data_IF_140145491228
#
_entry.id   IF_140145491228
#
_cell.length_a   1.000
_cell.length_b   1.000
_cell.length_c   1.000
_cell.angle_alpha   90.00
_cell.angle_beta   90.00
_cell.angle_gamma   90.00
#
_symmetry.space_group_name_H-M   'P 1'
#
loop_
_entity.id
_entity.type
_entity.pdbx_description
1 polymer ?
#
# COMPACT_ATOMS: atom_id res chain seq x y z
N UNK A 1 -1.41 -11.18 -15.85
CA UNK A 1 -0.32 -10.83 -16.99
C UNK A 1 -0.24 -9.23 -17.29
N UNK A 2 0.75 -9.11 -17.44
CA UNK A 2 0.76 -7.68 -18.23
C UNK A 2 -0.14 -6.86 -19.16
N UNK A 3 -0.53 -5.47 -18.87
CA UNK A 3 -1.15 -5.33 -19.83
C UNK A 3 -3.01 -5.82 -19.47
N UNK A 4 -2.97 -6.43 -18.30
CA UNK A 4 -4.81 -6.87 -18.37
C UNK A 4 -5.56 -6.09 -17.61
N UNK A 5 -6.78 -5.77 -17.81
CA UNK A 5 -7.60 -5.00 -16.90
C UNK A 5 -7.75 -5.33 -15.89
N UNK A 6 -8.07 -4.74 -15.26
CA UNK A 6 -8.66 -4.99 -13.44
C UNK A 6 -9.78 -6.16 -13.44
N UNK A 7 -9.04 -6.96 -12.41
CA UNK A 7 -10.00 -8.48 -11.95
C UNK A 7 -11.85 -8.03 -12.09
N UNK A 8 -12.50 -8.75 -12.65
CA UNK A 8 -14.18 -7.93 -12.76
C UNK A 8 -14.49 -8.36 -11.03
N UNK A 9 -14.56 -8.66 -10.57
CA UNK A 9 -14.65 -8.80 -9.36
C UNK A 9 -14.26 -7.33 -8.37
N UNK A 10 -13.19 -6.96 -8.36
CA UNK A 10 -12.11 -6.25 -8.02
C UNK A 10 -12.98 -5.04 -8.63
N UNK A 11 -13.21 -4.69 -10.29
CA UNK A 11 -13.67 -3.69 -10.60
C UNK A 11 -15.21 -3.11 -10.01
N UNK A 12 -15.93 -4.14 -9.63
CA UNK A 12 -17.16 -4.30 -9.12
C UNK A 12 -17.30 -4.01 -7.60
N UNK A 13 -16.46 -4.07 -6.90
CA UNK A 13 -16.10 -3.71 -5.62
C UNK A 13 -15.59 -1.99 -5.48
N UNK A 14 -14.12 -1.75 -6.45
CA UNK A 14 -13.77 -0.40 -6.86
C UNK A 14 -15.05 0.93 -7.19
N UNK A 15 -15.54 -0.09 -8.41
CA UNK A 15 -17.52 1.22 -8.67
C UNK A 15 -18.15 1.51 -7.42
N UNK A 16 -18.42 0.13 -6.68
CA UNK A 16 -18.93 0.75 -5.56
C UNK A 16 -18.19 1.25 -4.35
N UNK A 17 -16.98 1.53 -4.30
CA UNK A 17 -16.57 2.24 -3.33
C UNK A 17 -16.38 3.65 -3.87
N UNK A 18 -16.94 3.80 -5.24
CA UNK A 18 -16.76 5.10 -5.90
C UNK A 18 -15.50 5.59 -6.89
N UNK A 19 -14.75 4.56 -6.69
CA UNK A 19 -13.45 4.55 -7.80
C UNK A 19 -13.82 4.07 -9.27
N UNK A 20 -12.90 4.15 -10.34
CA UNK A 20 -13.19 4.31 -11.40
C UNK A 20 -12.20 3.05 -12.25
N UNK A 21 -12.85 2.00 -12.24
CA UNK A 21 -11.97 1.11 -12.87
C UNK A 21 -11.32 0.85 -14.65
N UNK A 22 -11.79 1.95 -15.30
CA UNK A 22 -10.99 1.95 -16.67
C UNK A 22 -9.61 2.77 -16.53
N UNK A 23 -9.04 2.30 -17.69
CA UNK A 23 -8.16 2.74 -17.54
C UNK A 23 -6.74 1.67 -17.00
N UNK A 24 -7.09 1.09 -16.03
CA UNK A 24 -6.07 0.23 -15.17
C UNK A 24 -5.47 -0.59 -16.45
N UNK A 25 -4.01 -0.70 -16.58
CA UNK A 25 -3.48 -1.74 -16.72
C UNK A 25 -2.22 -2.78 -16.38
N UNK A 26 -2.28 -3.60 -15.42
CA UNK A 26 -1.44 -4.67 -14.89
C UNK A 26 -0.07 -4.55 -15.66
N UNK A 27 1.02 -3.49 -14.32
CA UNK A 27 1.99 -3.78 -14.67
C UNK A 27 3.32 -4.19 -13.90
N UNK A 28 4.23 -4.76 -14.95
CA UNK A 28 5.28 -6.38 -13.80
C UNK A 28 6.54 -4.53 -12.96
N UNK A 29 6.08 -5.03 -11.86
CA UNK A 29 6.93 -4.49 -10.72
C UNK A 29 8.68 -4.47 -11.48
N UNK A 30 9.59 -3.76 -11.73
CA UNK A 30 10.91 -3.74 -12.43
C UNK A 30 11.74 -2.69 -11.36
N UNK A 31 12.68 -2.66 -11.35
CA UNK A 31 14.21 -1.77 -10.99
C UNK A 31 13.87 -0.51 -11.19
N UNK A 32 13.29 -0.12 -12.50
CA UNK A 32 13.35 0.76 -12.93
C UNK A 32 11.92 1.67 -12.47
N UNK A 33 10.53 0.93 -12.23
CA UNK A 33 9.27 1.93 -12.02
C UNK A 33 9.73 1.98 -10.21
N UNK A 34 10.71 0.93 -9.51
CA UNK A 34 11.15 1.34 -8.40
C UNK A 34 11.64 2.02 -7.66
N UNK A 35 12.73 2.64 -9.13
CA UNK A 35 13.62 3.76 -8.59
C UNK A 35 12.73 4.92 -8.69
N UNK A 36 11.68 5.33 -9.28
CA UNK A 36 11.13 6.88 -9.47
C UNK A 36 10.08 6.83 -8.27
N UNK A 37 10.00 5.54 -7.43
CA UNK A 37 9.25 5.79 -6.43
C UNK A 37 9.44 6.32 -4.73
N UNK A 38 8.85 7.52 -4.16
CA UNK A 38 9.17 7.99 -2.80
C UNK A 38 8.59 7.01 -1.92
N UNK A 39 7.75 6.64 -2.08
CA UNK A 39 6.85 5.50 -1.31
C UNK A 39 6.42 4.34 -1.96
N UNK A 40 6.80 2.81 -1.68
CA UNK A 40 6.12 1.85 -1.87
C UNK A 40 5.41 1.21 -0.96
N UNK A 41 3.78 0.76 -1.29
CA UNK A 41 3.44 -0.09 -0.56
C UNK A 41 2.91 -1.20 -0.95
N UNK A 42 3.08 -2.26 0.02
CA UNK A 42 2.45 -3.54 -0.46
C UNK A 42 1.73 -4.07 0.10
N UNK A 43 0.87 -5.30 -0.26
CA UNK A 43 -0.53 -5.80 0.47
C UNK A 43 -0.22 -6.83 1.05
N UNK A 44 1.27 -7.25 1.37
CA UNK A 44 1.90 -8.18 2.31
C UNK A 44 3.22 -8.16 2.61
N UNK A 45 3.61 -8.94 3.63
CA UNK A 45 5.06 -8.74 3.99
C UNK A 45 6.10 -9.48 2.73
N UNK A 46 5.01 -10.58 2.21
CA UNK A 46 5.99 -11.41 0.92
C UNK A 46 6.25 -10.50 0.07
N UNK A 47 5.20 -9.62 -0.52
CA UNK A 47 5.35 -8.72 -1.43
C UNK A 47 6.69 -7.79 -1.13
N UNK A 48 6.33 -7.36 0.08
CA UNK A 48 7.63 -6.00 0.81
C UNK A 48 9.11 -7.13 0.44
N UNK A 49 8.87 -8.19 0.41
CA UNK A 49 10.16 -9.06 0.50
C UNK A 49 10.57 -9.11 -0.68
N UNK A 50 9.72 -9.14 -1.23
CA UNK A 50 9.90 -9.52 -2.81
C UNK A 50 10.82 -8.17 -3.44
N UNK A 51 10.14 -6.90 -3.10
CA UNK A 51 10.35 -5.85 -4.18
C UNK A 51 11.71 -5.17 -3.02
N UNK A 52 12.03 -5.91 -1.70
CA UNK A 52 13.64 -5.61 -1.53
C UNK A 52 14.67 -6.85 -2.15
N UNK A 53 14.38 -7.84 -2.31
CA UNK A 53 15.10 -8.62 -3.49
C UNK A 53 15.63 -8.22 -4.35
N UNK A 54 14.76 -7.56 -4.92
CA UNK A 54 15.07 -7.10 -6.56
C UNK A 54 15.72 -4.93 -6.14
N UNK A 55 15.14 -4.49 -4.81
CA UNK A 55 15.39 -3.15 -5.07
C UNK A 55 15.57 -2.83 -3.26
N UNK A 56 16.97 -3.51 -2.87
CA UNK A 56 17.62 -3.36 -1.69
C UNK A 56 17.87 -1.69 -0.95
N UNK A 57 18.18 -1.05 -1.97
CA UNK A 57 18.13 0.45 -1.62
C UNK A 57 16.72 0.93 -0.89
N UNK A 58 15.77 0.59 -1.28
CA UNK A 58 14.65 1.08 -1.14
C UNK A 58 13.94 0.82 0.21
N UNK A 59 14.43 -0.29 0.77
CA UNK A 59 14.25 -0.41 2.40
C UNK A 59 13.74 0.50 3.04
N UNK A 60 13.74 2.20 3.52
CA UNK A 60 13.70 3.24 4.10
C UNK A 60 12.43 3.32 3.72
N UNK A 61 11.80 2.94 2.43
CA UNK A 61 11.01 3.53 1.32
C UNK A 61 9.74 2.35 1.45
N UNK A 62 10.05 1.24 1.64
CA UNK A 62 8.94 0.37 1.43
C UNK A 62 8.59 -0.01 2.87
N UNK A 63 7.15 -0.55 2.74
CA UNK A 63 6.22 -0.86 3.79
C UNK A 63 5.46 -1.56 3.63
N UNK A 64 4.43 -2.27 4.08
CA UNK A 64 2.82 -2.93 3.82
C UNK A 64 2.34 -1.56 4.06
N UNK A 65 1.06 -1.42 3.34
CA UNK A 65 -0.22 -0.66 3.73
C UNK A 65 -0.70 -0.54 5.18
N UNK A 66 -0.64 -1.57 6.01
CA UNK A 66 -0.89 -2.24 7.53
C UNK A 66 -0.25 -1.39 8.49
N UNK A 67 1.73 -1.75 7.85
CA UNK A 67 2.91 -1.20 8.89
C UNK A 67 2.54 0.25 8.69
N UNK A 68 2.42 0.69 7.48
CA UNK A 68 2.38 2.34 7.00
C UNK A 68 1.46 3.07 8.02
N UNK A 69 0.05 2.91 7.86
CA UNK A 69 -1.32 2.87 8.43
C UNK A 69 -1.43 3.03 10.12
N UNK A 70 -0.84 2.01 10.45
CA UNK A 70 -0.24 1.82 11.88
C UNK A 70 0.82 2.56 12.88
N UNK A 71 1.62 2.92 11.96
CA UNK A 71 2.84 3.91 12.27
C UNK A 71 2.30 5.34 12.25
N UNK A 72 1.84 5.77 11.15
CA UNK A 72 1.30 6.86 11.70
C UNK A 72 -0.05 7.34 11.89
N UNK A 73 -0.73 6.39 12.24
CA UNK A 73 -2.08 6.40 13.28
C UNK A 73 -1.84 6.75 15.17
N UNK A 74 -0.56 5.70 15.30
CA UNK A 74 0.13 6.05 16.68
C UNK A 74 1.16 6.83 17.22
N UNK A 75 1.72 7.29 15.83
CA UNK A 75 3.10 8.09 16.09
C UNK A 75 3.01 9.55 15.82
N UNK A 76 3.20 10.32 16.02
CA UNK A 76 3.32 11.91 15.72
C UNK A 76 4.28 11.87 14.06
N UNK A 77 4.37 11.05 13.10
CA UNK A 77 5.38 11.28 11.75
C UNK A 77 5.15 12.47 10.91
N UNK A 78 6.17 12.91 10.47
CA UNK A 78 5.95 14.13 9.73
C UNK A 78 6.66 13.83 8.30
N UNK A 79 7.63 12.82 8.08
CA UNK A 79 7.98 12.43 6.74
C UNK A 79 8.10 10.70 6.96
N UNK A 80 8.59 10.24 6.03
CA UNK A 80 8.51 8.85 5.34
C UNK A 80 9.99 8.36 6.40
N UNK A 81 11.05 9.03 6.69
CA UNK A 81 11.93 8.83 7.60
C UNK A 81 11.87 8.77 8.69
N UNK A 82 10.35 9.27 8.93
CA UNK A 82 10.30 9.64 10.26
C UNK A 82 9.26 7.91 10.57
N UNK A 83 8.54 7.71 9.98
CA UNK A 83 8.25 6.25 9.69
C UNK A 83 9.14 5.20 10.27
N UNK A 84 9.99 5.30 9.14
CA UNK A 84 11.41 4.34 9.02
C UNK A 84 12.00 4.24 10.26
N UNK A 85 12.42 5.11 11.01
CA UNK A 85 13.17 5.70 12.07
C UNK A 85 12.01 5.02 13.26
N UNK A 86 10.37 4.58 13.44
CA UNK A 86 9.72 4.79 14.38
C UNK A 86 9.16 2.68 13.69
N UNK A 87 9.75 1.89 12.66
CA UNK A 87 9.80 0.74 12.46
C UNK A 87 10.11 -0.27 13.87
N UNK A 88 11.04 0.12 14.56
CA UNK A 88 10.77 -0.94 15.68
C UNK A 88 9.79 -0.72 16.68
N UNK A 89 9.10 0.26 16.64
CA UNK A 89 7.67 0.30 17.55
C UNK A 89 6.44 -0.88 16.78
N UNK A 90 6.81 -0.93 15.33
CA UNK A 90 5.76 -2.35 15.11
C UNK A 90 5.61 -3.44 15.61
N UNK A 91 4.54 -3.53 16.51
CA UNK A 91 4.33 -4.60 17.02
C UNK A 91 3.58 -5.68 16.04
N UNK A 92 4.44 -6.81 15.90
CA UNK A 92 3.89 -7.88 14.81
C UNK A 92 2.33 -8.13 14.60
N UNK A 93 2.16 -8.37 15.89
CA UNK A 93 0.81 -9.26 16.34
C UNK A 93 -0.67 -8.37 15.75
N UNK A 94 -0.41 -6.50 15.53
CA UNK A 94 -1.39 -5.83 15.29
C UNK A 94 -1.19 -5.67 13.91
N UNK A 95 -0.45 -6.28 13.13
CA UNK A 95 -0.59 -5.62 11.51
C UNK A 95 -1.36 -7.26 10.89
N UNK A 96 -2.32 -6.90 10.26
CA UNK A 96 -3.15 -7.79 9.54
C UNK A 96 -2.71 -7.63 7.55
N UNK A 97 -2.21 -8.65 7.16
CA UNK A 97 -1.63 -8.56 5.91
C UNK A 97 -2.85 -8.18 5.08
N UNK A 98 -2.79 -7.57 3.82
CA UNK A 98 -4.06 -7.94 2.89
C UNK A 98 -4.00 -8.77 1.93
N UNK A 99 -5.07 -10.27 2.56
CA UNK A 99 -5.16 -10.99 2.04
C UNK A 99 -5.49 -10.91 0.17
N UNK A 100 -4.83 -11.91 -0.80
CA UNK A 100 -4.98 -11.54 -2.27
C UNK A 100 -6.11 -12.80 -2.39
N UNK A 101 -7.60 -11.80 -3.18
CA UNK A 101 -8.62 -12.02 -3.22
C UNK A 101 -8.98 -13.16 -4.60
N UNK A 102 -7.80 -13.32 -5.41
CA UNK A 102 -7.36 -13.76 -6.61
C UNK A 102 -7.98 -15.45 -6.40
N UNK A 103 -9.08 -16.15 -7.31
CA UNK A 103 -10.02 -17.52 -6.97
C UNK A 103 -10.82 -17.81 -5.91
N UNK A 104 -10.73 -16.84 -5.67
CA UNK A 104 -12.28 -16.44 -4.28
C UNK A 104 -13.28 -15.91 -4.83
N UNK A 105 -13.97 -15.89 -3.72
CA UNK A 105 -15.20 -15.47 -4.04
C UNK A 105 -15.89 -14.11 -3.97
N UNK A 106 -16.28 -13.19 -4.67
CA UNK A 106 -17.21 -12.09 -4.85
C UNK A 106 -17.37 -11.14 -3.28
N UNK A 107 -17.69 -12.03 -2.09
CA UNK A 107 -17.75 -11.83 -0.75
C UNK A 107 -16.24 -10.97 -0.10
N UNK A 108 -15.16 -12.34 -0.56
CA UNK A 108 -13.72 -12.12 -0.18
C UNK A 108 -13.19 -10.91 -0.93
N UNK A 109 -13.45 -10.60 -2.76
CA UNK A 109 -12.88 -8.90 -2.60
C UNK A 109 -13.89 -8.13 -2.20
N UNK A 110 -15.17 -7.96 -1.83
CA UNK A 110 -15.40 -6.89 -0.69
C UNK A 110 -14.93 -6.43 0.33
N UNK A 111 -14.83 -7.71 1.11
CA UNK A 111 -14.44 -7.80 2.28
C UNK A 111 -12.91 -7.13 2.30
N UNK A 112 -11.87 -7.56 1.13
CA UNK A 112 -10.59 -7.11 1.25
C UNK A 112 -10.61 -5.38 0.20
N UNK A 113 -11.19 -5.39 -0.57
CA UNK A 113 -11.80 -4.04 -0.62
C UNK A 113 -11.96 -2.93 0.37
N UNK A 114 -13.10 -3.33 0.99
CA UNK A 114 -13.23 -2.66 2.11
C UNK A 114 -11.95 -2.24 3.39
N UNK A 115 -11.35 -3.49 3.17
CA UNK A 115 -9.73 -3.04 4.45
C UNK A 115 -8.70 -2.59 3.33
N UNK A 116 -8.27 -2.42 2.07
CA UNK A 116 -7.60 -1.64 1.71
C UNK A 116 -8.35 -0.14 1.76
N UNK A 117 -9.61 -0.42 1.30
CA UNK A 117 -10.57 1.51 1.55
C UNK A 117 -9.96 2.24 3.00
N UNK A 118 -10.67 1.42 4.43
CA UNK A 118 -10.17 1.92 5.44
C UNK A 118 -8.36 2.06 5.89
N UNK A 119 -7.13 1.12 5.20
CA UNK A 119 -6.78 1.34 5.74
C UNK A 119 -5.34 2.49 4.89
N UNK A 120 -5.80 2.65 3.42
CA UNK A 120 -5.93 3.69 2.34
C UNK A 120 -6.11 5.18 2.62
N UNK A 121 -7.27 5.35 3.49
CA UNK A 121 -7.92 7.04 3.61
C UNK A 121 -6.81 7.68 4.86
N UNK A 122 -5.94 7.08 5.48
CA UNK A 122 -5.29 7.98 6.74
C UNK A 122 -4.30 7.65 5.95
N UNK A 123 -3.53 6.67 5.19
CA UNK A 123 -1.87 6.65 4.48
C UNK A 123 -2.04 7.91 3.76
N UNK A 124 -3.05 8.20 3.33
CA UNK A 124 -2.92 9.23 2.10
C UNK A 124 -2.79 10.56 2.84
N UNK A 125 -3.90 10.47 4.07
CA UNK A 125 -3.91 11.87 4.63
C UNK A 125 -2.48 12.05 5.33
N UNK A 126 -1.73 11.56 6.12
CA UNK A 126 -0.47 11.31 5.81
C UNK A 126 0.29 11.51 4.86
N UNK A 127 0.64 11.33 3.80
CA UNK A 127 1.22 11.48 2.90
C UNK A 127 0.95 13.01 2.70
N UNK A 128 -0.51 13.54 1.86
CA UNK A 128 -0.64 14.63 2.54
C UNK A 128 -0.03 15.84 2.99
N UNK A 129 0.27 15.27 4.53
CA UNK A 129 0.96 16.30 5.56
C UNK A 129 2.21 15.89 5.34
N UNK A 130 2.58 15.17 4.57
CA UNK A 130 4.44 14.58 4.92
C UNK A 130 4.25 15.68 3.50
N UNK A 131 3.84 15.31 2.25
CA UNK A 131 4.57 16.26 1.47
C UNK A 131 4.11 17.46 1.35
N UNK A 132 3.94 18.27 2.37
CA UNK A 132 3.38 19.98 2.38
C UNK A 132 4.87 20.57 2.91
N UNK A 133 5.36 21.26 2.47
CA UNK A 133 6.55 21.93 2.60
C UNK A 133 6.26 22.88 4.12
N UNK A 134 7.04 22.52 5.14
CA UNK A 134 6.90 23.21 6.58
C UNK A 134 7.10 24.15 6.00
N UNK A 135 6.17 25.56 6.16
CA UNK A 135 6.41 26.77 6.15
C UNK A 135 7.25 27.20 7.91
N UNK A 136 8.53 27.56 7.01
CA UNK A 136 9.22 28.41 8.36
C UNK A 136 8.81 29.61 8.36
#
# INVERSE_FOLDING_TARGET
MVGSPIHRDAAIVLTRLGGEPTGFAARQFTTKVASEADLILTMTTAHRDKVLERAPRLLRRTFTISELFWLSSHFEARSIADLWALRPELVANQLVDVVDPIDQSPEIFATVGSQIADLLIPTIEFCQRAAKPTAE
#
